data_IF_975058354446
#
_entry.id   IF_975058354446
#
_cell.length_a   1.000
_cell.length_b   1.000
_cell.length_c   1.000
_cell.angle_alpha   90.00
_cell.angle_beta   90.00
_cell.angle_gamma   90.00
#
_symmetry.space_group_name_H-M   'P 1'
#
loop_
_entity.id
_entity.type
_entity.pdbx_description
1 polymer ?
#
# COMPACT_ATOMS: atom_id res chain seq x y z
N UNK A 1 5.35 22.72 77.55
CA UNK A 1 4.48 22.50 77.26
C UNK A 1 3.56 23.89 75.98
N UNK A 2 2.91 23.31 75.42
CA UNK A 2 2.23 23.64 74.16
C UNK A 2 0.78 24.50 74.94
N UNK A 3 -0.02 25.71 74.40
CA UNK A 3 -0.31 26.02 73.19
C UNK A 3 0.00 27.13 72.81
N UNK A 4 -0.23 28.60 72.11
CA UNK A 4 -1.45 28.13 71.32
C UNK A 4 -1.48 28.77 69.56
N UNK A 5 -1.99 28.76 68.87
CA UNK A 5 -2.30 29.42 67.34
C UNK A 5 -2.28 31.18 67.59
N UNK A 6 -1.68 31.22 66.20
CA UNK A 6 -2.67 32.01 64.80
C UNK A 6 -2.50 32.01 63.83
N UNK A 7 -3.52 32.25 63.18
CA UNK A 7 -3.42 31.84 61.52
C UNK A 7 -2.68 33.44 60.56
N UNK A 8 -2.28 32.81 59.42
CA UNK A 8 -2.19 33.70 58.44
C UNK A 8 -2.40 33.01 56.82
N UNK A 9 -2.79 33.03 56.11
CA UNK A 9 -3.08 32.52 55.30
C UNK A 9 -2.38 33.55 53.62
N UNK A 10 -1.69 32.97 52.64
CA UNK A 10 -0.68 33.77 51.50
C UNK A 10 -1.16 32.74 50.42
N UNK A 11 -2.17 32.83 49.71
CA UNK A 11 -2.55 32.19 48.28
C UNK A 11 -1.44 32.99 47.40
N UNK A 12 -0.32 31.71 47.20
CA UNK A 12 0.64 32.18 46.18
C UNK A 12 0.33 31.81 44.87
N UNK A 13 -0.64 31.92 43.88
CA UNK A 13 -0.72 30.82 42.87
C UNK A 13 0.20 30.69 42.03
N UNK A 14 1.17 29.67 42.12
CA UNK A 14 2.21 29.66 41.28
C UNK A 14 1.54 28.00 40.44
N UNK A 15 0.98 28.73 39.22
CA UNK A 15 0.55 28.25 37.84
C UNK A 15 2.15 27.55 37.78
N UNK A 16 1.94 26.27 38.10
CA UNK A 16 3.20 25.12 37.41
C UNK A 16 2.54 24.52 36.18
N UNK A 17 2.96 25.30 34.88
CA UNK A 17 2.82 24.94 33.57
C UNK A 17 3.30 23.41 33.47
N UNK A 18 2.33 22.24 33.40
CA UNK A 18 3.04 21.31 33.41
C UNK A 18 2.85 20.93 31.74
N UNK A 19 4.26 21.21 31.11
CA UNK A 19 4.64 20.67 29.85
C UNK A 19 4.66 19.42 29.41
N UNK A 20 3.43 19.01 29.10
CA UNK A 20 3.28 17.67 28.61
C UNK A 20 3.57 17.68 27.22
N UNK A 21 5.06 17.04 27.24
CA UNK A 21 5.87 16.88 26.14
C UNK A 21 5.26 15.67 25.69
N UNK A 22 4.17 15.38 24.80
CA UNK A 22 3.50 14.20 24.14
C UNK A 22 4.53 13.92 22.78
N UNK A 23 5.41 13.39 23.26
CA UNK A 23 5.90 12.64 22.46
C UNK A 23 5.10 11.67 22.24
N UNK A 24 4.53 11.51 21.57
CA UNK A 24 3.81 11.09 20.13
C UNK A 24 4.53 10.14 19.10
N UNK A 25 5.85 9.98 20.12
CA UNK A 25 6.21 8.58 18.81
C UNK A 25 5.08 7.55 18.18
N UNK A 26 5.24 8.18 16.86
CA UNK A 26 4.20 7.07 16.15
C UNK A 26 4.90 5.70 15.94
N UNK A 27 4.54 4.68 16.53
CA UNK A 27 4.84 3.81 16.59
C UNK A 27 3.52 3.07 15.01
N UNK A 28 3.96 3.18 14.17
CA UNK A 28 3.82 2.52 13.02
C UNK A 28 3.27 1.49 13.50
N UNK A 29 2.42 0.79 13.93
CA UNK A 29 2.75 -0.84 14.00
C UNK A 29 2.29 -1.10 12.40
N UNK A 30 3.10 -1.53 11.95
CA UNK A 30 3.86 -2.20 10.61
C UNK A 30 2.63 -3.35 10.26
N UNK A 31 1.28 -3.24 10.09
CA UNK A 31 0.10 -4.23 9.91
C UNK A 31 0.59 -4.90 8.84
N UNK A 32 0.66 -6.57 8.68
CA UNK A 32 1.46 -7.18 7.81
C UNK A 32 0.27 -7.18 7.04
N UNK A 33 0.60 -7.51 5.47
CA UNK A 33 -0.53 -7.46 4.19
C UNK A 33 -1.32 -6.29 4.34
N UNK A 34 -1.01 -5.53 4.27
CA UNK A 34 -1.82 -4.22 3.28
C UNK A 34 -2.39 -4.51 1.96
N UNK A 35 -3.22 -4.97 1.97
CA UNK A 35 -3.94 -5.66 0.89
C UNK A 35 -4.84 -4.49 0.56
N UNK A 36 -4.28 -3.86 -0.96
CA UNK A 36 -5.09 -2.80 -1.08
C UNK A 36 -5.99 -2.80 -2.45
N UNK A 37 -7.11 -1.84 -2.11
CA UNK A 37 -8.32 -2.04 -2.79
C UNK A 37 -7.92 -1.81 -4.49
N UNK A 38 -8.02 -2.53 -5.27
CA UNK A 38 -7.96 -2.35 -6.96
C UNK A 38 -9.75 -2.34 -7.40
N UNK A 39 -9.62 -1.18 -7.98
CA UNK A 39 -11.00 -1.28 -8.61
C UNK A 39 -11.20 -2.50 -9.99
N UNK A 40 -12.00 -3.08 -10.09
CA UNK A 40 -12.03 -4.57 -10.51
C UNK A 40 -13.00 -3.99 -12.22
N UNK A 41 -12.90 -2.53 -12.61
CA UNK A 41 -13.80 -1.98 -13.80
C UNK A 41 -12.55 -2.80 -14.92
N UNK A 42 -13.30 -3.62 -15.82
CA UNK A 42 -12.90 -4.26 -16.89
C UNK A 42 -12.24 -3.57 -18.28
N UNK A 43 -11.18 -2.95 -18.00
CA UNK A 43 -10.62 -1.56 -18.85
C UNK A 43 -10.29 -2.88 -20.02
N UNK A 44 -10.77 -3.97 -20.46
CA UNK A 44 -10.40 -4.94 -21.85
C UNK A 44 -11.65 -5.01 -22.00
N UNK A 45 -12.58 -4.64 -22.09
CA UNK A 45 -14.04 -5.47 -22.47
C UNK A 45 -14.03 -6.46 -23.68
N UNK A 46 -13.46 -5.45 -24.85
CA UNK A 46 -13.21 -6.50 -26.43
C UNK A 46 -12.87 -7.78 -25.72
N UNK A 47 -11.89 -8.01 -24.75
CA UNK A 47 -10.85 -9.36 -24.53
C UNK A 47 -11.11 -10.19 -24.22
N UNK A 48 -11.13 -11.17 -24.66
CA UNK A 48 -11.50 -12.95 -23.50
C UNK A 48 -10.50 -12.87 -22.18
N UNK A 49 -11.42 -13.15 -20.75
CA UNK A 49 -10.70 -13.64 -20.41
C UNK A 49 -9.64 -15.11 -20.05
N UNK A 50 -8.68 -15.20 -20.08
CA UNK A 50 -7.68 -16.53 -20.56
C UNK A 50 -7.25 -17.18 -19.44
N UNK A 51 -6.18 -16.82 -18.49
CA UNK A 51 -6.28 -17.65 -17.26
C UNK A 51 -6.44 -16.86 -16.14
N UNK A 52 -6.82 -16.86 -14.84
CA UNK A 52 -6.69 -16.29 -13.38
C UNK A 52 -4.85 -16.86 -12.78
N UNK A 53 -4.33 -16.24 -12.61
CA UNK A 53 -2.97 -16.28 -12.28
C UNK A 53 -2.74 -15.68 -10.82
N UNK A 54 -2.06 -16.35 -9.69
CA UNK A 54 -1.56 -15.78 -8.63
C UNK A 54 -0.01 -15.91 -9.06
N UNK A 55 0.59 -14.70 -8.42
CA UNK A 55 1.34 -14.21 -8.57
C UNK A 55 2.09 -14.18 -6.70
N UNK A 56 2.79 -14.96 -6.53
CA UNK A 56 3.30 -15.26 -5.50
C UNK A 56 4.37 -13.99 -4.84
N UNK A 57 5.13 -13.94 -5.91
CA UNK A 57 6.33 -13.03 -5.78
C UNK A 57 6.66 -12.44 -7.42
N UNK A 58 6.29 -11.03 -7.53
CA UNK A 58 6.72 -10.16 -8.49
C UNK A 58 7.22 -8.75 -8.01
N UNK A 59 7.91 -8.07 -8.91
CA UNK A 59 9.01 -6.73 -8.81
C UNK A 59 7.81 -5.91 -9.68
N UNK A 60 7.61 -4.58 -9.41
CA UNK A 60 6.84 -3.69 -10.23
C UNK A 60 7.77 -2.81 -10.81
N UNK A 61 7.92 -2.67 -12.35
CA UNK A 61 8.84 -2.03 -13.19
C UNK A 61 8.29 -1.35 -14.23
N UNK A 62 8.97 0.01 -14.53
CA UNK A 62 8.58 0.74 -15.77
C UNK A 62 9.15 1.21 -16.95
N UNK A 63 8.37 1.08 -17.91
CA UNK A 63 8.81 1.57 -19.12
C UNK A 63 8.04 2.63 -19.91
N UNK A 64 8.68 3.79 -19.94
CA UNK A 64 7.96 4.48 -20.60
C UNK A 64 7.23 5.10 -19.41
N UNK A 65 5.91 5.09 -20.04
CA UNK A 65 4.78 6.00 -19.05
C UNK A 65 4.30 4.53 -17.85
N UNK A 66 4.34 3.56 -18.77
CA UNK A 66 3.52 2.17 -18.40
C UNK A 66 3.99 1.43 -17.17
N UNK A 67 3.56 1.59 -16.22
CA UNK A 67 3.61 0.10 -15.15
C UNK A 67 3.36 -1.43 -15.56
N UNK A 68 4.20 -2.53 -15.18
CA UNK A 68 4.12 -3.77 -15.44
C UNK A 68 4.42 -4.54 -13.96
N UNK A 69 4.23 -5.44 -13.46
CA UNK A 69 4.45 -6.48 -13.09
C UNK A 69 5.22 -7.59 -13.58
N UNK A 70 6.58 -7.62 -12.89
CA UNK A 70 7.24 -9.04 -13.34
C UNK A 70 6.99 -10.15 -12.23
N UNK A 71 6.51 -11.49 -12.85
CA UNK A 71 6.62 -12.33 -11.72
C UNK A 71 7.84 -13.09 -12.00
N UNK A 72 8.72 -13.40 -10.84
CA UNK A 72 9.75 -14.06 -10.22
C UNK A 72 9.54 -15.30 -10.46
N UNK A 73 8.44 -16.62 -10.52
CA UNK A 73 8.52 -17.47 -10.88
C UNK A 73 8.64 -18.07 -12.35
N UNK A 74 8.62 -17.06 -13.21
CA UNK A 74 8.72 -17.37 -14.24
C UNK A 74 9.10 -16.27 -15.44
N UNK A 75 9.68 -15.40 -15.30
CA UNK A 75 9.66 -14.09 -15.74
C UNK A 75 8.47 -13.87 -16.76
N UNK A 76 7.64 -13.87 -16.33
CA UNK A 76 6.29 -13.24 -17.16
C UNK A 76 5.94 -11.85 -16.91
N UNK A 77 5.82 -11.03 -17.74
CA UNK A 77 5.82 -9.37 -17.12
C UNK A 77 4.38 -9.15 -18.02
N UNK A 78 2.87 -8.91 -17.05
CA UNK A 78 1.61 -8.93 -16.89
C UNK A 78 1.87 -6.89 -17.29
N UNK A 79 0.60 -6.32 -17.98
CA UNK A 79 0.62 -5.08 -18.20
C UNK A 79 -0.98 -4.76 -17.32
N UNK A 80 -1.12 -4.59 -16.20
CA UNK A 80 -2.65 -4.33 -15.37
C UNK A 80 -2.72 -2.99 -15.59
N UNK A 81 -4.13 -2.70 -16.56
CA UNK A 81 -4.77 -1.52 -16.37
C UNK A 81 -4.88 -0.70 -15.58
N UNK A 82 -5.50 -1.46 -14.47
CA UNK A 82 -6.39 -0.67 -13.02
C UNK A 82 -5.00 -1.16 -11.62
N UNK A 83 -4.02 -0.41 -12.20
CA UNK A 83 -3.12 -0.80 -10.88
C UNK A 83 -3.17 0.68 -10.37
N UNK A 84 -3.33 0.33 -9.15
CA UNK A 84 -3.41 1.94 -8.10
C UNK A 84 -2.47 2.37 -8.14
N UNK A 85 -2.79 3.54 -7.67
CA UNK A 85 -1.49 4.90 -7.70
C UNK A 85 -0.63 4.03 -6.41
N UNK A 86 -0.63 3.60 -5.18
CA UNK A 86 0.18 3.21 -4.73
C UNK A 86 1.04 2.03 -4.59
N UNK A 87 0.31 1.44 -5.61
CA UNK A 87 1.38 0.72 -6.46
C UNK A 87 2.48 0.92 -7.88
N UNK A 88 2.25 2.30 -8.09
CA UNK A 88 2.90 2.94 -8.83
C UNK A 88 4.07 3.60 -8.97
N UNK A 89 5.04 2.25 -7.97
CA UNK A 89 6.36 2.43 -7.59
C UNK A 89 7.26 1.56 -8.32
N UNK A 90 7.93 2.01 -8.59
CA UNK A 90 9.38 1.40 -9.62
C UNK A 90 10.31 0.12 -8.53
N UNK A 91 10.51 -1.11 -8.33
CA UNK A 91 11.28 -1.64 -8.04
C UNK A 91 10.55 -2.48 -6.51
N UNK A 92 9.14 -1.54 -6.67
CA UNK A 92 8.45 -2.37 -5.18
C UNK A 92 7.79 -3.95 -5.31
N UNK A 93 8.13 -4.77 -4.16
CA UNK A 93 7.90 -6.41 -4.12
C UNK A 93 6.78 -6.38 -4.11
N UNK A 94 5.79 -7.17 -4.82
CA UNK A 94 4.41 -7.22 -4.19
C UNK A 94 3.59 -8.48 -4.63
N UNK A 95 2.69 -9.31 -3.91
CA UNK A 95 1.55 -9.82 -4.32
C UNK A 95 0.88 -9.74 -5.23
N UNK A 96 0.09 -10.53 -6.37
CA UNK A 96 -0.72 -10.40 -6.41
C UNK A 96 -2.01 -11.48 -7.54
N UNK A 97 -3.36 -11.14 -7.50
CA UNK A 97 -4.17 -12.12 -8.14
C UNK A 97 -4.19 -11.22 -9.62
N UNK A 98 -4.40 -11.73 -10.73
CA UNK A 98 -4.50 -11.18 -12.36
C UNK A 98 -5.34 -12.06 -12.88
N UNK A 99 -6.28 -11.49 -13.38
CA UNK A 99 -6.96 -12.19 -14.92
C UNK A 99 -5.69 -11.27 -16.15
N UNK A 100 -5.35 -12.40 -16.90
CA UNK A 100 -4.76 -12.68 -18.31
C UNK A 100 -5.77 -11.94 -19.29
N UNK A 101 -5.79 -11.02 -19.90
CA UNK A 101 -6.66 -10.91 -21.29
C UNK A 101 -5.79 -11.57 -22.73
N UNK A 102 -6.71 -11.59 -23.59
CA UNK A 102 -6.42 -12.17 -24.80
C UNK A 102 -5.58 -10.91 -25.74
N UNK A 103 -4.02 -11.72 -26.33
CA UNK A 103 -3.64 -11.37 -27.41
C UNK A 103 -4.31 -11.29 -28.59
N UNK A 104 -4.54 -10.64 -29.42
CA UNK A 104 -4.97 -11.08 -30.66
C UNK A 104 -3.65 -11.15 -31.86
N UNK A 105 -3.91 -12.22 -32.41
CA UNK A 105 -2.84 -12.89 -33.69
C UNK A 105 -2.04 -12.22 -33.82
N UNK A 106 -2.29 -10.78 -34.41
CA UNK A 106 -2.15 -9.63 -35.20
C UNK A 106 -1.41 -8.18 -34.59
N UNK A 107 -1.33 -8.26 -32.86
CA UNK A 107 -0.96 -7.42 -32.48
C UNK A 107 0.45 -8.29 -31.44
N UNK A 108 1.86 -6.83 -31.03
CA UNK A 108 2.39 -7.10 -30.15
C UNK A 108 2.86 -6.54 -29.33
N UNK A 109 2.40 -6.69 -27.62
CA UNK A 109 2.92 -6.56 -26.34
C UNK A 109 3.89 -6.81 -25.88
N UNK A 110 4.60 -6.14 -25.28
CA UNK A 110 5.57 -5.83 -24.25
C UNK A 110 4.98 -6.78 -22.86
N UNK A 111 4.12 -6.83 -22.64
CA UNK A 111 3.76 -7.80 -21.33
C UNK A 111 2.32 -8.06 -21.78
N UNK A 112 1.91 -9.29 -21.03
CA UNK A 112 0.38 -9.48 -21.15
C UNK A 112 -0.37 -8.47 -20.22
N UNK A 113 -1.45 -8.23 -21.85
CA UNK A 113 -2.64 -6.96 -21.16
C UNK A 113 -3.65 -8.32 -19.83
N UNK A 114 -3.82 -7.09 -18.86
CA UNK A 114 -4.79 -8.33 -17.74
C UNK A 114 -5.21 -6.82 -17.03
N UNK A 115 -5.81 -7.18 -15.91
CA UNK A 115 -6.37 -7.06 -14.80
C UNK A 115 -6.29 -7.44 -13.54
N UNK A 116 -5.88 -6.95 -12.58
CA UNK A 116 -5.73 -7.03 -10.90
C UNK A 116 -6.95 -7.69 -10.42
N UNK A 117 -7.62 -8.39 -9.68
CA UNK A 117 -7.99 -8.75 -8.95
C UNK A 117 -7.89 -8.18 -7.00
N UNK A 118 -6.41 -8.46 -6.67
CA UNK A 118 -5.81 -8.09 -5.93
C UNK A 118 -4.64 -7.82 -5.64
N UNK A 119 -4.02 -6.79 -4.84
CA UNK A 119 -2.56 -6.58 -4.34
C UNK A 119 -2.18 -6.30 -3.61
N UNK A 120 -1.19 -6.84 -3.38
CA UNK A 120 -0.40 -6.47 -1.75
C UNK A 120 0.89 -6.09 -1.80
N UNK A 121 1.42 -5.22 -0.84
CA UNK A 121 2.70 -5.08 -0.94
C UNK A 121 3.82 -6.08 -0.10
N UNK A 122 4.65 -6.54 -0.48
CA UNK A 122 5.74 -6.77 0.26
C UNK A 122 6.99 -5.95 0.85
N UNK A 123 7.25 -5.88 1.89
CA UNK A 123 8.66 -5.96 2.13
C UNK A 123 9.77 -6.79 1.97
#
# INVERSE_FOLDING_TARGET
MLPIYSYMISVVASALLVVNSCNHTKHFTYNQDQKITVDTSDCFPDRQNQDTVQVSAGTIEKAGDTYYIISVEGNRKYSPCNMPEACKTKGLNVQCVIIKKEIFPNERWFATPSMLQSISIKE
#
